data_IF_791001631294
#
_entry.id   IF_791001631294
#
_cell.length_a   1.000
_cell.length_b   1.000
_cell.length_c   1.000
_cell.angle_alpha   90.00
_cell.angle_beta   90.00
_cell.angle_gamma   90.00
#
_symmetry.space_group_name_H-M   'P 1'
#
loop_
_entity.id
_entity.type
_entity.pdbx_description
1 polymer ?
#
# COMPACT_ATOMS: atom_id res chain seq x y z
N UNK A 1 47.19 23.88 -6.81
CA UNK A 1 45.84 23.34 -7.00
C UNK A 1 44.47 23.34 -6.68
N UNK A 2 43.58 24.69 -7.42
CA UNK A 2 42.74 24.90 -7.33
C UNK A 2 41.35 24.18 -6.84
N UNK A 3 40.45 24.22 -5.70
CA UNK A 3 39.38 24.00 -5.61
C UNK A 3 38.47 24.62 -6.68
N UNK A 4 38.00 23.79 -7.87
CA UNK A 4 36.91 23.86 -8.60
C UNK A 4 35.62 23.59 -7.49
N UNK A 5 35.18 24.42 -7.11
CA UNK A 5 33.77 25.08 -6.78
C UNK A 5 32.70 24.18 -7.15
N UNK A 6 32.71 22.96 -6.03
CA UNK A 6 31.22 23.17 -5.77
C UNK A 6 30.18 23.53 -5.16
N UNK A 7 30.54 25.24 -5.52
CA UNK A 7 29.29 26.19 -5.15
C UNK A 7 28.89 26.94 -6.61
N UNK A 8 29.18 26.22 -7.75
CA UNK A 8 28.41 26.44 -9.07
C UNK A 8 27.83 25.35 -9.17
N UNK A 9 27.28 24.46 -8.95
CA UNK A 9 26.66 23.19 -9.36
C UNK A 9 25.44 23.33 -8.18
N UNK A 10 25.37 24.24 -7.27
CA UNK A 10 24.08 24.42 -6.11
C UNK A 10 23.52 26.10 -6.84
N UNK A 11 23.96 26.22 -7.77
CA UNK A 11 23.61 27.66 -8.68
C UNK A 11 22.85 27.33 -9.47
N UNK A 12 22.46 26.08 -10.26
CA UNK A 12 21.62 25.84 -11.15
C UNK A 12 19.82 24.98 -10.49
N UNK A 13 19.70 25.51 -9.50
CA UNK A 13 18.97 24.89 -8.63
C UNK A 13 18.10 25.68 -8.00
N UNK A 14 18.15 27.33 -9.08
CA UNK A 14 17.45 28.62 -7.89
C UNK A 14 16.32 28.59 -8.39
N UNK A 15 15.51 27.42 -9.03
CA UNK A 15 13.93 27.21 -9.04
C UNK A 15 13.39 26.55 -7.63
N UNK A 16 14.37 26.12 -7.05
CA UNK A 16 14.03 25.40 -5.27
C UNK A 16 14.11 25.92 -4.15
N UNK A 17 14.42 26.96 -4.77
CA UNK A 17 13.94 28.19 -3.39
C UNK A 17 13.09 29.45 -3.41
N UNK A 18 12.32 29.41 -4.18
CA UNK A 18 11.29 30.12 -3.88
C UNK A 18 10.26 29.24 -3.06
N UNK A 19 10.16 29.94 -1.94
CA UNK A 19 8.52 29.02 -0.48
C UNK A 19 7.33 29.08 -1.81
N UNK A 20 7.02 28.41 -2.22
CA UNK A 20 5.72 28.31 -2.64
C UNK A 20 4.76 27.41 -1.73
N UNK A 21 3.64 27.26 -1.33
CA UNK A 21 2.64 27.18 -0.83
C UNK A 21 2.83 25.85 -0.18
N UNK A 22 2.80 25.21 0.66
CA UNK A 22 2.33 23.97 1.06
C UNK A 22 0.99 23.75 0.48
N UNK A 23 0.99 22.83 -0.96
CA UNK A 23 -0.42 22.33 -1.06
C UNK A 23 -0.85 21.93 -0.25
N UNK A 24 -1.28 22.75 1.22
CA UNK A 24 -1.82 22.20 2.24
C UNK A 24 -3.39 22.02 1.35
N UNK A 25 -3.85 20.82 1.68
CA UNK A 25 -5.76 20.83 1.66
C UNK A 25 -6.10 21.58 2.76
N UNK A 26 -5.28 22.25 3.87
CA UNK A 26 -5.64 22.79 4.63
C UNK A 26 -5.86 24.52 4.27
N UNK A 27 -5.47 24.79 2.95
CA UNK A 27 -5.90 26.12 2.95
C UNK A 27 -6.91 26.62 1.40
N UNK A 28 -7.73 25.38 1.31
CA UNK A 28 -9.07 26.00 0.83
C UNK A 28 -10.11 26.08 2.14
N UNK A 29 -9.85 25.72 3.18
CA UNK A 29 -11.62 25.98 3.96
C UNK A 29 -11.42 27.26 4.34
N UNK A 30 -12.46 27.96 3.98
CA UNK A 30 -12.69 29.30 4.24
C UNK A 30 -12.48 29.26 5.85
N UNK A 31 -11.32 29.06 6.67
CA UNK A 31 -11.38 29.30 8.08
C UNK A 31 -10.25 30.41 8.53
N UNK A 32 -10.54 31.80 8.72
CA UNK A 32 -9.51 32.59 9.35
C UNK A 32 -7.99 31.93 9.79
N UNK A 33 -7.10 32.51 9.14
CA UNK A 33 -5.67 32.79 9.30
C UNK A 33 -5.59 31.99 10.63
N UNK A 34 -4.64 30.95 10.20
CA UNK A 34 -3.92 29.98 11.38
C UNK A 34 -2.67 31.02 11.71
N UNK A 35 -3.28 30.82 12.98
CA UNK A 35 -1.72 31.88 13.75
C UNK A 35 -0.50 30.54 14.17
N UNK A 36 0.47 31.43 13.92
CA UNK A 36 1.78 30.58 13.74
C UNK A 36 1.57 29.45 15.47
N UNK A 37 1.84 28.32 15.14
CA UNK A 37 1.86 27.25 16.04
C UNK A 37 2.75 27.12 16.74
N UNK A 38 2.67 28.33 17.96
CA UNK A 38 3.52 28.51 18.90
C UNK A 38 3.81 27.41 20.27
N UNK A 39 4.83 26.74 20.19
CA UNK A 39 5.02 25.18 20.69
C UNK A 39 3.92 25.46 22.05
N UNK A 40 2.99 24.64 22.03
CA UNK A 40 3.00 23.53 22.81
C UNK A 40 1.44 22.88 22.45
N UNK A 41 1.78 21.55 22.49
CA UNK A 41 0.81 20.30 22.93
C UNK A 41 1.25 19.15 22.47
N UNK A 42 1.41 18.26 23.48
CA UNK A 42 1.64 16.58 23.38
C UNK A 42 1.15 16.15 22.00
N UNK A 43 2.01 15.10 21.11
CA UNK A 43 1.47 14.55 20.71
C UNK A 43 0.15 13.42 20.27
N UNK A 44 -0.73 13.44 21.34
CA UNK A 44 -1.76 12.63 21.92
C UNK A 44 -2.59 12.41 20.70
N UNK A 45 -3.41 13.01 20.04
CA UNK A 45 -4.24 13.01 19.29
C UNK A 45 -4.66 14.22 18.14
N UNK A 46 -5.32 13.39 17.15
CA UNK A 46 -5.02 14.26 15.80
C UNK A 46 -6.22 15.01 15.90
N UNK A 47 -6.05 16.57 15.67
CA UNK A 47 -7.10 17.93 15.03
C UNK A 47 -8.32 17.49 14.62
N UNK A 48 -9.39 18.13 14.46
CA UNK A 48 -10.65 17.59 14.21
C UNK A 48 -10.66 17.77 12.38
N UNK A 49 -9.77 18.65 12.14
CA UNK A 49 -9.23 19.23 10.38
C UNK A 49 -8.47 18.30 9.79
N UNK A 50 -7.17 17.22 10.64
CA UNK A 50 -6.48 16.24 10.12
C UNK A 50 -7.17 15.01 10.18
N UNK A 51 -8.57 14.67 10.89
CA UNK A 51 -9.44 13.49 10.68
C UNK A 51 -10.02 14.39 9.34
N UNK A 52 -10.52 15.42 9.03
CA UNK A 52 -11.43 15.84 7.61
C UNK A 52 -10.03 15.65 6.29
N UNK A 53 -8.97 16.10 6.98
CA UNK A 53 -7.78 15.33 5.73
C UNK A 53 -7.98 13.73 5.12
N UNK A 54 -8.18 13.26 6.53
CA UNK A 54 -7.67 11.62 6.47
C UNK A 54 -8.91 11.09 5.87
N UNK A 55 -10.09 11.59 6.10
CA UNK A 55 -11.38 11.32 5.61
C UNK A 55 -11.62 11.47 3.83
N UNK A 56 -10.75 12.33 3.27
CA UNK A 56 -11.06 13.48 2.21
C UNK A 56 -9.70 12.38 1.32
N UNK A 57 -8.72 11.75 1.98
CA UNK A 57 -7.55 11.70 1.15
C UNK A 57 -8.03 9.38 1.09
N UNK A 58 -9.09 9.39 2.01
CA UNK A 58 -9.76 7.73 2.01
C UNK A 58 -10.97 7.95 0.96
N UNK A 59 -11.37 9.10 0.47
CA UNK A 59 -12.24 9.45 -0.49
C UNK A 59 -11.40 9.54 -1.93
N UNK A 60 -10.23 9.64 -2.07
CA UNK A 60 -9.27 9.89 -3.39
C UNK A 60 -9.02 8.24 -3.57
N UNK A 61 -8.47 7.89 -2.33
CA UNK A 61 -7.92 6.17 -3.16
C UNK A 61 -9.38 5.37 -2.85
N UNK A 62 -10.34 5.45 -2.52
CA UNK A 62 -11.46 4.30 -2.75
C UNK A 62 -11.90 4.88 -4.10
N UNK A 63 -12.58 6.34 -4.76
CA UNK A 63 -12.68 6.22 -5.83
C UNK A 63 -11.41 6.15 -6.64
N UNK A 64 -10.67 6.25 -6.94
CA UNK A 64 -9.79 6.12 -8.09
C UNK A 64 -9.07 4.63 -8.01
N UNK A 65 -9.26 4.22 -7.17
CA UNK A 65 -8.89 2.47 -7.42
C UNK A 65 -10.67 1.58 -7.73
N UNK A 66 -11.50 2.51 -7.72
CA UNK A 66 -12.41 1.96 -8.23
C UNK A 66 -12.55 2.17 -9.22
N UNK A 67 -12.52 3.27 -9.43
CA UNK A 67 -12.87 3.80 -11.18
C UNK A 67 -11.36 3.23 -11.89
N UNK A 68 -10.24 3.01 -11.34
CA UNK A 68 -8.86 2.32 -12.44
C UNK A 68 -10.12 0.59 -11.99
N UNK A 69 -10.37 0.27 -11.43
CA UNK A 69 -11.02 -1.46 -11.60
C UNK A 69 -11.43 -1.73 -12.23
N UNK A 70 -12.91 -1.09 -12.48
CA UNK A 70 -14.30 -0.98 -13.07
C UNK A 70 -13.95 -1.02 -14.65
N UNK A 71 -12.72 -0.50 -14.98
CA UNK A 71 -11.81 -0.95 -16.76
C UNK A 71 -11.67 -1.92 -16.65
N UNK A 72 -10.94 -2.77 -15.64
CA UNK A 72 -10.48 -4.45 -15.65
C UNK A 72 -11.66 -5.11 -16.53
N UNK A 73 -10.99 -6.19 -17.11
CA UNK A 73 -12.28 -7.51 -17.72
C UNK A 73 -11.62 -8.49 -17.18
N UNK A 74 -13.32 -9.51 -16.86
CA UNK A 74 -12.71 -11.04 -16.60
C UNK A 74 -11.36 -11.78 -16.76
N UNK A 75 -11.63 -11.51 -18.10
CA UNK A 75 -10.06 -11.79 -19.25
C UNK A 75 -8.64 -11.13 -18.63
N UNK A 76 -8.80 -10.29 -17.45
CA UNK A 76 -7.38 -9.63 -17.05
C UNK A 76 -7.41 -10.82 -15.14
N UNK A 77 -8.11 -11.18 -15.46
CA UNK A 77 -8.55 -11.87 -13.56
C UNK A 77 -8.06 -13.59 -14.29
N UNK A 78 -8.48 -13.83 -15.23
CA UNK A 78 -8.51 -14.97 -15.85
C UNK A 78 -7.09 -15.86 -15.61
N UNK A 79 -5.97 -14.82 -16.46
CA UNK A 79 -5.03 -14.83 -16.23
C UNK A 79 -4.09 -13.69 -15.58
N UNK A 80 -4.07 -13.76 -14.03
CA UNK A 80 -3.42 -12.95 -13.27
C UNK A 80 -2.27 -12.69 -13.48
N UNK A 81 -1.46 -13.69 -14.42
CA UNK A 81 -0.14 -13.44 -14.40
C UNK A 81 0.20 -11.56 -14.93
N UNK A 82 -0.15 -11.09 -15.59
CA UNK A 82 -0.26 -9.29 -15.95
C UNK A 82 -0.28 -8.84 -14.46
N UNK A 83 -0.88 -8.94 -13.37
CA UNK A 83 -0.67 -7.93 -12.17
C UNK A 83 0.09 -8.13 -11.49
N UNK A 84 1.34 -9.43 -11.71
CA UNK A 84 2.59 -9.49 -11.78
C UNK A 84 3.78 -9.41 -12.36
N UNK A 85 3.65 -9.19 -13.85
CA UNK A 85 4.65 -9.30 -14.71
C UNK A 85 3.90 -7.47 -15.90
N UNK A 86 4.65 -7.04 -15.51
CA UNK A 86 4.09 -5.44 -16.26
C UNK A 86 4.39 -6.18 -18.20
N UNK A 87 4.99 -6.93 -18.13
CA UNK A 87 4.82 -7.13 -19.68
C UNK A 87 4.04 -8.46 -20.14
N UNK A 88 3.57 -9.03 -19.25
CA UNK A 88 2.38 -9.52 -19.76
C UNK A 88 1.34 -8.85 -19.07
N UNK A 89 1.22 -7.40 -18.83
CA UNK A 89 -0.36 -6.54 -17.90
C UNK A 89 -0.64 -6.38 -19.58
N UNK A 90 -2.04 -6.41 -19.82
CA UNK A 90 -2.92 -5.98 -20.33
C UNK A 90 -2.52 -4.79 -20.27
N UNK A 91 -3.26 -3.61 -21.19
CA UNK A 91 -3.25 -1.89 -21.20
C UNK A 91 -4.10 -1.33 -19.88
N UNK A 92 -4.96 -2.55 -19.44
CA UNK A 92 -6.43 -1.96 -18.30
C UNK A 92 -5.84 -2.01 -17.54
N UNK A 93 -4.87 -3.84 -17.44
CA UNK A 93 -3.83 -3.85 -15.98
C UNK A 93 -2.85 -2.43 -15.97
N UNK A 94 -2.35 -2.42 -16.86
CA UNK A 94 -1.02 -1.21 -16.81
C UNK A 94 -1.62 0.11 -16.46
N UNK A 95 -2.85 0.42 -16.76
CA UNK A 95 -3.74 1.80 -16.25
C UNK A 95 -3.99 1.59 -15.12
N UNK A 96 -4.11 0.43 -14.36
CA UNK A 96 -4.96 0.11 -12.94
C UNK A 96 -3.42 0.25 -11.79
N UNK A 97 -2.34 -0.25 -12.45
CA UNK A 97 -1.07 -0.02 -11.78
C UNK A 97 -0.62 1.17 -11.76
N UNK A 98 -0.71 2.32 -12.93
CA UNK A 98 0.03 2.86 -12.86
C UNK A 98 -0.62 3.97 -11.58
N UNK A 99 -2.35 3.96 -11.85
CA UNK A 99 -3.27 4.65 -10.87
C UNK A 99 -2.89 4.19 -9.16
N UNK A 100 -2.43 3.45 -8.85
CA UNK A 100 -2.02 2.61 -8.04
C UNK A 100 -0.08 3.50 -7.61
N UNK A 101 0.47 3.49 -8.24
CA UNK A 101 1.71 4.34 -8.19
C UNK A 101 1.68 5.98 -7.81
N UNK A 102 0.86 5.88 -8.73
CA UNK A 102 -0.03 7.92 -8.60
C UNK A 102 -0.31 7.84 -6.96
N UNK A 103 -1.15 6.85 -6.46
CA UNK A 103 -1.78 7.08 -5.18
C UNK A 103 -0.62 7.20 -4.00
N UNK A 104 0.56 5.71 -4.44
CA UNK A 104 1.76 5.78 -3.46
C UNK A 104 2.41 6.96 -3.51
N UNK A 105 2.85 7.51 -4.84
CA UNK A 105 3.92 8.67 -4.94
C UNK A 105 2.87 9.79 -3.91
N UNK A 106 1.80 9.99 -4.06
CA UNK A 106 0.54 10.90 -3.18
C UNK A 106 1.59 10.74 -1.56
N UNK A 107 1.11 9.65 -1.05
CA UNK A 107 1.46 9.41 0.33
C UNK A 107 2.78 9.34 0.26
N UNK A 108 3.68 8.69 -0.41
CA UNK A 108 5.10 8.56 -0.10
C UNK A 108 5.51 10.39 0.20
N UNK A 109 5.02 11.16 -0.66
CA UNK A 109 5.62 12.97 -0.23
C UNK A 109 4.64 13.42 0.40
N UNK A 110 3.18 12.93 0.95
CA UNK A 110 2.57 13.84 1.93
C UNK A 110 3.18 13.46 3.15
N UNK A 111 4.06 12.74 3.41
CA UNK A 111 5.43 11.86 4.44
C UNK A 111 6.42 12.92 4.53
N UNK A 112 7.10 12.63 3.40
CA UNK A 112 8.93 12.56 3.14
C UNK A 112 8.99 13.80 2.59
N UNK A 113 8.23 14.65 2.16
CA UNK A 113 8.33 16.22 1.96
C UNK A 113 8.46 16.88 3.30
N UNK A 114 7.83 16.68 4.25
CA UNK A 114 8.21 17.48 5.65
C UNK A 114 9.38 17.55 6.09
N UNK A 115 10.21 18.52 6.37
CA UNK A 115 11.51 18.95 6.44
C UNK A 115 11.21 18.44 8.38
N UNK A 116 10.19 18.53 8.89
CA UNK A 116 10.16 18.70 10.22
C UNK A 116 10.15 17.06 10.67
N UNK A 117 10.53 16.90 11.56
CA UNK A 117 10.22 15.11 12.21
C UNK A 117 8.99 15.05 12.46
N UNK A 118 8.65 16.24 13.39
CA UNK A 118 6.76 16.10 13.88
C UNK A 118 5.54 16.31 13.13
N UNK A 119 6.32 16.83 11.64
CA UNK A 119 5.05 17.14 10.62
C UNK A 119 4.79 15.70 10.13
N UNK A 120 6.41 15.31 9.98
CA UNK A 120 6.37 13.45 9.27
C UNK A 120 5.51 12.74 10.18
N UNK A 121 5.44 12.97 11.32
CA UNK A 121 4.94 11.87 12.63
C UNK A 121 3.71 12.06 12.69
N UNK A 122 2.68 13.23 12.19
CA UNK A 122 1.34 13.58 11.90
C UNK A 122 0.96 13.55 10.77
N UNK A 123 2.01 13.69 9.51
CA UNK A 123 1.32 12.63 8.40
C UNK A 123 1.27 11.76 8.37
N UNK A 124 2.14 10.78 9.18
CA UNK A 124 1.77 9.04 9.43
C UNK A 124 0.66 8.86 9.86
N UNK A 125 0.33 9.54 11.17
CA UNK A 125 -1.35 9.25 11.82
C UNK A 125 -1.80 9.72 11.02
N UNK A 126 -2.04 10.50 10.30
CA UNK A 126 -3.84 10.73 9.24
C UNK A 126 -3.26 9.88 8.32
N UNK A 127 -2.25 9.21 7.54
CA UNK A 127 -2.92 7.47 6.61
C UNK A 127 -3.24 6.64 7.58
N UNK A 128 -2.77 6.50 8.88
CA UNK A 128 -3.14 5.57 9.84
C UNK A 128 -4.50 5.53 10.02
N UNK A 129 -5.27 6.98 10.11
CA UNK A 129 -6.78 7.21 10.21
C UNK A 129 -7.68 6.72 8.79
N UNK A 130 -6.78 7.12 7.42
CA UNK A 130 -6.85 6.97 6.42
C UNK A 130 -7.25 5.58 5.90
N UNK A 131 -6.27 5.09 6.26
CA UNK A 131 -6.85 3.21 5.70
C UNK A 131 -7.82 2.44 7.33
N UNK A 132 -8.14 3.52 8.19
CA UNK A 132 -9.10 3.25 9.14
C UNK A 132 -10.53 3.43 8.75
N UNK A 133 -10.67 4.59 8.13
CA UNK A 133 -12.09 5.23 7.23
C UNK A 133 -12.16 4.40 6.42
N UNK A 134 -10.93 3.44 5.34
CA UNK A 134 -11.23 2.71 3.60
C UNK A 134 -11.60 1.42 4.56
N UNK A 135 -11.38 0.64 5.66
CA UNK A 135 -11.59 -0.28 6.32
C UNK A 135 -13.47 0.11 6.79
N UNK A 136 -13.14 0.61 7.50
CA UNK A 136 -14.43 0.72 7.98
C UNK A 136 -15.29 0.99 6.91
N UNK A 137 -15.18 1.53 5.88
CA UNK A 137 -16.20 1.52 4.14
C UNK A 137 -16.39 0.69 3.57
N UNK A 138 -15.38 -0.08 4.50
CA UNK A 138 -15.30 -1.82 3.35
C UNK A 138 -14.73 -1.55 2.12
N UNK A 139 -14.05 -0.66 2.12
CA UNK A 139 -12.75 -0.44 0.99
C UNK A 139 -11.57 -1.06 1.37
N UNK A 140 -11.73 -2.76 1.49
CA UNK A 140 -10.65 -3.12 1.79
C UNK A 140 -9.22 -3.40 0.89
N UNK A 141 -9.37 -3.52 -0.25
CA UNK A 141 -8.26 -2.84 -1.41
C UNK A 141 -7.63 -1.43 -1.08
N UNK A 142 -8.43 -0.52 -0.63
CA UNK A 142 -7.41 1.00 -0.66
C UNK A 142 -7.29 0.81 1.15
N UNK A 143 -7.82 0.44 2.03
CA UNK A 143 -7.28 -0.13 3.43
C UNK A 143 -5.42 -1.10 3.23
N UNK A 144 -5.88 -1.95 2.87
CA UNK A 144 -4.43 -2.86 2.65
C UNK A 144 -3.38 -2.42 1.48
N UNK A 145 -3.88 -0.97 0.60
CA UNK A 145 -3.26 -0.38 -0.54
C UNK A 145 -1.97 0.45 0.75
N UNK A 146 -3.10 1.23 1.52
CA UNK A 146 -2.35 2.25 2.40
C UNK A 146 -1.77 1.57 3.90
N UNK A 147 -1.96 0.64 4.29
CA UNK A 147 -1.70 -0.57 4.76
C UNK A 147 0.09 -0.58 4.71
N UNK A 148 -0.15 -1.21 4.10
CA UNK A 148 0.96 -2.08 2.77
C UNK A 148 2.31 -0.79 2.60
N UNK A 149 1.88 0.23 1.62
CA UNK A 149 2.45 1.75 1.92
C UNK A 149 3.02 2.34 2.72
N UNK A 150 2.30 2.44 4.11
CA UNK A 150 2.56 3.06 5.14
C UNK A 150 3.94 2.09 6.00
N UNK A 151 3.64 0.74 5.94
CA UNK A 151 4.92 -0.48 6.29
C UNK A 151 6.01 -0.13 5.45
N UNK A 152 5.74 -0.25 4.45
CA UNK A 152 7.40 0.48 3.78
C UNK A 152 7.77 1.47 3.84
N UNK A 153 7.05 2.65 3.89
CA UNK A 153 7.16 4.03 4.54
C UNK A 153 8.57 4.04 5.71
N UNK A 154 7.47 3.12 7.01
CA UNK A 154 8.31 2.60 8.22
C UNK A 154 9.60 2.28 8.17
N UNK A 155 9.66 1.56 7.43
CA UNK A 155 10.86 0.53 7.53
C UNK A 155 11.83 1.74 7.33
N UNK A 156 11.97 2.94 5.92
CA UNK A 156 12.95 3.16 5.64
C UNK A 156 12.91 4.63 6.56
N UNK A 157 11.74 5.06 7.45
CA UNK A 157 11.91 6.39 8.16
C UNK A 157 11.29 6.25 9.45
N UNK A 158 11.02 5.02 9.85
CA UNK A 158 11.26 4.69 11.51
C UNK A 158 10.24 5.35 11.90
N UNK A 159 9.39 5.56 11.84
CA UNK A 159 8.33 6.77 12.18
C UNK A 159 7.43 5.74 13.59
N UNK A 160 7.15 4.81 13.41
CA UNK A 160 6.28 3.95 13.92
C UNK A 160 7.26 4.45 15.56
N UNK A 161 7.92 3.53 16.23
CA UNK A 161 8.88 3.97 17.42
C UNK A 161 8.27 5.62 18.17
N UNK A 162 7.97 6.73 17.30
CA UNK A 162 7.78 8.20 17.79
C UNK A 162 6.38 8.21 18.08
N UNK A 163 5.62 7.07 17.43
CA UNK A 163 3.87 7.45 17.57
C UNK A 163 3.29 7.60 18.95
N UNK A 164 2.70 8.57 19.05
CA UNK A 164 1.90 8.23 20.99
C UNK A 164 1.56 6.45 20.61
N UNK A 165 1.35 5.56 21.50
CA UNK A 165 0.87 4.49 22.04
C UNK A 165 -0.14 4.26 21.53
N UNK A 166 -1.75 4.99 21.24
CA UNK A 166 -3.27 4.74 20.62
C UNK A 166 -2.69 4.85 18.87
N UNK A 167 -1.76 5.53 18.41
CA UNK A 167 -1.41 5.43 17.17
C UNK A 167 -0.56 4.13 16.68
N UNK A 168 0.17 3.59 17.84
CA UNK A 168 1.23 2.81 17.64
C UNK A 168 0.35 1.14 17.20
N UNK A 169 -0.91 1.49 18.16
CA UNK A 169 -1.83 0.51 18.60
C UNK A 169 -2.75 0.38 16.98
N UNK A 170 -3.17 1.07 16.55
CA UNK A 170 -3.81 1.29 15.65
C UNK A 170 -3.31 0.76 14.18
N UNK A 171 -1.88 1.11 14.32
CA UNK A 171 -0.80 0.87 12.96
C UNK A 171 -0.31 -0.78 13.22
N UNK A 172 -0.37 -1.31 14.62
CA UNK A 172 -0.41 -2.76 14.48
C UNK A 172 -1.29 -3.47 14.39
N UNK A 173 -2.52 -2.82 14.88
CA UNK A 173 -4.02 -3.90 14.23
C UNK A 173 -4.10 -3.14 12.82
N UNK A 174 -3.67 -2.69 12.13
CA UNK A 174 -3.94 -2.36 10.64
C UNK A 174 -2.63 -3.49 10.21
N UNK A 175 -1.36 -4.15 10.75
CA UNK A 175 -0.25 -4.83 10.17
C UNK A 175 -0.95 -6.50 10.33
N UNK A 176 -1.95 -6.29 11.53
CA UNK A 176 -2.35 -7.73 11.99
C UNK A 176 -3.39 -8.02 10.56
N UNK A 177 -4.33 -6.90 10.41
CA UNK A 177 -5.10 -7.48 9.51
C UNK A 177 -4.84 -7.47 8.14
N UNK A 178 -3.79 -7.09 7.27
CA UNK A 178 -3.43 -7.06 6.32
C UNK A 178 -2.05 -8.48 6.71
N UNK A 179 -1.76 -8.89 7.64
CA UNK A 179 -0.88 -9.74 8.00
C UNK A 179 -1.09 -11.00 6.50
N UNK A 180 -0.11 -11.80 5.78
CA UNK A 180 0.14 -12.82 4.94
C UNK A 180 -0.31 -13.98 5.47
N UNK A 181 -0.44 -14.25 7.05
CA UNK A 181 -0.46 -15.31 7.93
C UNK A 181 -1.85 -16.05 7.99
N UNK A 182 -1.56 -17.53 7.87
CA UNK A 182 -2.57 -18.15 7.52
C UNK A 182 -3.77 -17.88 6.24
N UNK A 183 -2.78 -16.96 4.70
CA UNK A 183 -3.33 -16.44 3.77
C UNK A 183 -4.18 -15.38 3.88
N UNK A 184 -3.73 -14.39 4.89
CA UNK A 184 -4.67 -13.57 5.25
C UNK A 184 -5.53 -14.10 5.69
N UNK A 185 -5.87 -14.71 6.89
CA UNK A 185 -6.98 -15.61 7.87
C UNK A 185 -7.73 -13.96 8.49
N UNK A 186 -7.09 -13.23 8.74
CA UNK A 186 -7.72 -12.03 9.60
C UNK A 186 -8.38 -11.71 9.04
N UNK A 187 -7.88 -10.92 7.78
CA UNK A 187 -8.31 -9.73 6.89
C UNK A 187 -10.02 -10.72 5.67
N UNK A 188 -9.80 -11.92 5.67
CA UNK A 188 -10.39 -13.20 5.06
C UNK A 188 -11.71 -13.16 6.19
N UNK A 189 -11.68 -12.89 7.44
CA UNK A 189 -12.13 -13.17 7.97
C UNK A 189 -13.66 -12.16 8.34
N UNK A 190 -12.93 -10.78 8.49
CA UNK A 190 -13.42 -9.92 8.14
C UNK A 190 -14.04 -9.03 6.68
N UNK A 191 -13.86 -9.77 6.09
CA UNK A 191 -14.02 -9.53 4.88
C UNK A 191 -15.60 -10.85 4.78
N UNK A 192 -15.52 -11.40 5.52
CA UNK A 192 -16.66 -12.40 5.22
C UNK A 192 -18.20 -12.07 6.62
N UNK A 193 -17.15 -11.36 7.63
CA UNK A 193 -18.41 -10.44 8.65
C UNK A 193 -18.98 -9.87 8.16
N UNK A 194 -18.51 -8.52 7.11
CA UNK A 194 -18.87 -7.83 6.48
C UNK A 194 -20.13 -8.23 5.81
N UNK A 195 -21.28 -7.28 6.40
CA UNK A 195 -22.01 -7.09 5.09
C UNK A 195 -22.78 -6.37 4.16
N UNK A 196 -21.87 -5.26 4.11
CA UNK A 196 -22.20 -4.46 2.86
C UNK A 196 -22.21 -5.19 1.41
N UNK A 197 -22.97 -4.87 0.19
CA UNK A 197 -22.66 -5.30 -1.11
C UNK A 197 -21.55 -4.21 -1.59
N UNK A 198 -21.43 -3.39 -1.58
CA UNK A 198 -20.39 -2.40 -2.50
C UNK A 198 -18.87 -2.66 -1.38
N UNK A 199 -19.04 -3.67 -1.07
CA UNK A 199 -17.37 -3.83 -0.31
C UNK A 199 -16.07 -4.45 -1.73
N UNK A 200 -14.81 -3.85 -1.52
CA UNK A 200 -14.13 -3.48 -2.02
C UNK A 200 -12.82 -4.44 -1.56
N UNK A 201 -12.73 -5.72 -2.61
CA UNK A 201 -11.88 -6.82 -1.70
C UNK A 201 -11.06 -6.44 -2.38
N UNK A 202 -9.50 -7.05 -1.90
CA UNK A 202 -8.15 -6.52 -2.24
C UNK A 202 -8.06 -7.62 -3.72
N UNK A 203 -7.71 -7.27 -4.66
CA UNK A 203 -7.56 -7.41 -5.79
C UNK A 203 -5.96 -8.51 -6.16
N UNK A 204 -5.11 -8.08 -4.83
CA UNK A 204 -4.10 -9.62 -4.41
C UNK A 204 -4.50 -10.60 -3.69
N UNK A 205 -5.65 -10.83 -3.03
CA UNK A 205 -6.30 -11.76 -2.59
C UNK A 205 -6.88 -12.63 -3.59
N UNK A 206 -7.64 -12.03 -4.65
CA UNK A 206 -8.60 -12.25 -5.72
C UNK A 206 -7.50 -12.69 -6.98
N UNK A 207 -6.57 -12.26 -6.81
CA UNK A 207 -5.39 -12.95 -8.11
C UNK A 207 -4.31 -13.84 -7.56
N UNK A 208 -4.29 -14.05 -6.30
CA UNK A 208 -3.82 -14.92 -5.93
C UNK A 208 -4.61 -16.50 -6.01
N UNK A 209 -5.74 -16.52 -5.40
CA UNK A 209 -6.70 -17.22 -5.77
C UNK A 209 -6.85 -17.59 -6.64
N UNK A 210 -6.53 -16.70 -7.85
CA UNK A 210 -6.96 -17.46 -9.13
C UNK A 210 -5.76 -18.36 -9.65
N UNK A 211 -4.72 -17.38 -9.52
CA UNK A 211 -3.40 -17.85 -10.01
C UNK A 211 -3.25 -19.34 -8.95
N UNK A 212 -3.85 -19.84 -7.87
CA UNK A 212 -3.42 -21.07 -7.28
C UNK A 212 -4.81 -22.26 -7.66
N UNK A 213 -6.00 -21.60 -8.38
CA UNK A 213 -6.78 -22.87 -9.09
C UNK A 213 -6.16 -22.84 -10.29
N UNK A 214 -5.87 -22.13 -11.16
CA UNK A 214 -5.20 -22.25 -12.34
C UNK A 214 -4.04 -23.09 -12.27
N UNK A 215 -3.11 -23.07 -11.60
CA UNK A 215 -2.25 -24.64 -10.99
C UNK A 215 -3.17 -25.79 -10.89
N UNK A 216 -3.64 -25.98 -10.06
CA UNK A 216 -4.70 -27.04 -9.62
C UNK A 216 -5.37 -27.31 -11.24
N UNK A 217 -5.68 -26.33 -11.96
CA UNK A 217 -6.25 -26.72 -13.43
C UNK A 217 -5.63 -27.75 -14.25
N UNK A 218 -4.41 -27.10 -14.26
CA UNK A 218 -2.99 -27.99 -15.13
C UNK A 218 -2.35 -29.11 -14.99
N UNK A 219 -3.18 -29.23 -13.68
CA UNK A 219 -2.76 -30.60 -12.97
C UNK A 219 -3.49 -31.82 -14.10
N UNK A 220 -2.49 -32.90 -14.57
CA UNK A 220 -2.98 -33.73 -15.61
C UNK A 220 -3.74 -35.09 -14.27
N UNK A 221 -4.90 -34.36 -14.21
CA UNK A 221 -6.02 -35.33 -13.65
C UNK A 221 -7.36 -35.06 -14.54
N UNK A 222 -8.29 -36.23 -13.57
CA UNK A 222 -9.46 -36.43 -14.41
C UNK A 222 -10.49 -35.19 -14.33
N UNK A 223 -10.84 -34.79 -15.34
CA UNK A 223 -11.89 -34.21 -15.37
C UNK A 223 -13.03 -33.49 -14.17
N UNK A 224 -13.10 -34.65 -13.47
CA UNK A 224 -14.14 -35.30 -12.43
C UNK A 224 -13.57 -34.43 -11.15
N UNK A 225 -12.22 -34.22 -10.79
CA UNK A 225 -10.96 -33.62 -9.75
C UNK A 225 -10.80 -32.03 -10.51
N UNK A 226 -11.47 -31.96 -11.20
CA UNK A 226 -10.97 -30.35 -12.17
C UNK A 226 -12.17 -29.45 -12.05
N UNK A 227 -13.52 -30.66 -11.87
CA UNK A 227 -14.71 -29.91 -11.89
C UNK A 227 -15.00 -28.86 -10.62
N UNK A 228 -14.20 -29.30 -9.53
CA UNK A 228 -14.93 -28.64 -8.47
C UNK A 228 -13.57 -26.99 -8.19
N UNK A 229 -12.56 -27.02 -8.84
CA UNK A 229 -11.67 -25.68 -8.64
C UNK A 229 -12.44 -25.08 -10.08
N UNK A 230 -12.90 -25.51 -11.41
CA UNK A 230 -13.16 -24.96 -12.14
C UNK A 230 -14.50 -23.91 -11.85
N UNK A 231 -15.25 -24.78 -10.92
CA UNK A 231 -16.92 -23.96 -10.58
C UNK A 231 -16.34 -22.88 -9.76
N UNK A 232 -15.03 -23.22 -8.50
CA UNK A 232 -14.68 -22.26 -8.23
C UNK A 232 -14.23 -20.92 -9.05
N UNK A 233 -13.26 -21.40 -9.80
CA UNK A 233 -13.14 -20.04 -10.51
C UNK A 233 -14.24 -19.15 -11.13
N UNK A 234 -15.14 -19.68 -11.65
CA UNK A 234 -16.26 -18.91 -12.43
C UNK A 234 -17.03 -18.38 -11.28
N UNK A 235 -17.44 -18.73 -10.03
CA UNK A 235 -17.68 -18.16 -8.57
C UNK A 235 -16.87 -16.82 -8.64
N UNK A 236 -15.49 -16.83 -8.55
CA UNK A 236 -14.81 -15.67 -7.91
C UNK A 236 -14.75 -14.47 -9.32
N UNK A 237 -14.84 -15.12 -10.74
CA UNK A 237 -14.85 -14.30 -11.82
C UNK A 237 -16.37 -13.42 -11.84
N UNK A 238 -17.04 -14.34 -11.25
CA UNK A 238 -18.79 -13.43 -11.31
C UNK A 238 -18.64 -12.53 -10.24
N UNK A 239 -18.00 -13.20 -9.06
CA UNK A 239 -18.19 -12.15 -8.13
C UNK A 239 -16.98 -10.99 -8.27
N UNK A 240 -16.18 -10.72 -9.07
CA UNK A 240 -15.24 -9.76 -9.12
C UNK A 240 -16.00 -8.71 -10.03
N UNK A 241 -16.61 -9.27 -11.51
CA UNK A 241 -17.90 -8.72 -12.70
C UNK A 241 -19.05 -7.59 -11.26
N UNK A 242 -19.52 -8.32 -10.44
CA UNK A 242 -20.65 -8.14 -9.20
C UNK A 242 -19.78 -6.60 -8.41
N UNK A 243 -18.53 -6.94 -8.37
CA UNK A 243 -17.91 -5.93 -7.93
C UNK A 243 -17.40 -4.87 -7.97
N UNK A 244 -17.42 -4.65 -9.73
CA UNK A 244 -17.26 -3.78 -10.27
C UNK A 244 -18.14 -2.92 -10.27
N UNK A 245 -18.36 -1.42 -9.21
CA UNK A 245 -19.39 -0.57 -9.41
C UNK A 245 -18.48 0.28 -8.88
N UNK A 246 -19.00 1.41 -9.61
CA UNK A 246 -18.10 2.92 -9.24
C UNK A 246 -18.51 3.50 -7.78
N UNK A 247 -17.01 3.84 -7.62
CA UNK A 247 -17.10 4.35 -6.11
C UNK A 247 -17.88 5.76 -5.93
N UNK A 248 -17.67 6.15 -4.71
CA UNK A 248 -17.92 7.63 -4.09
C UNK A 248 -17.74 8.66 -5.31
N UNK A 249 -18.68 9.58 -5.71
CA UNK A 249 -17.95 10.42 -6.45
C UNK A 249 -17.05 11.46 -5.66
N UNK A 250 -16.00 11.97 -6.35
CA UNK A 250 -15.09 13.31 -5.83
C UNK A 250 -15.86 13.97 -5.98
N UNK A 251 -15.86 15.22 -5.12
CA UNK A 251 -15.84 16.31 -5.27
C UNK A 251 -15.08 17.26 -6.41
N UNK A 252 -15.05 18.39 -6.97
CA UNK A 252 -13.95 18.96 -7.57
C UNK A 252 -12.80 19.59 -6.75
N UNK A 253 -12.92 19.68 -5.73
CA UNK A 253 -11.87 20.04 -5.20
C UNK A 253 -10.80 18.85 -4.96
N UNK A 254 -11.41 17.48 -4.64
CA UNK A 254 -10.87 16.35 -4.40
C UNK A 254 -10.15 15.67 -5.54
N UNK A 255 -11.34 16.01 -7.14
CA UNK A 255 -10.40 15.49 -8.57
C UNK A 255 -9.39 16.70 -8.22
N UNK A 256 -9.56 17.95 -8.37
CA UNK A 256 -8.41 18.39 -8.59
C UNK A 256 -6.92 18.48 -7.74
N UNK A 257 -6.86 17.79 -6.89
CA UNK A 257 -5.82 17.73 -5.72
C UNK A 257 -5.16 16.41 -6.42
N UNK A 258 -6.23 15.61 -6.92
CA UNK A 258 -5.30 14.09 -7.36
C UNK A 258 -4.85 14.41 -8.52
N UNK A 259 -5.43 15.24 -9.70
CA UNK A 259 -4.98 15.64 -10.99
C UNK A 259 -3.13 16.67 -10.88
N UNK A 260 -3.20 17.31 -9.72
CA UNK A 260 -2.21 18.31 -9.31
C UNK A 260 -1.14 16.77 -9.18
N UNK A 261 -1.38 15.77 -7.95
CA UNK A 261 -0.17 14.94 -7.62
C UNK A 261 -0.12 13.92 -8.87
N UNK A 262 -1.05 13.63 -9.56
CA UNK A 262 -0.84 13.10 -11.09
C UNK A 262 0.14 13.94 -11.84
N UNK A 263 -0.45 15.06 -11.95
CA UNK A 263 0.86 15.76 -12.89
C UNK A 263 2.18 15.63 -12.27
N UNK A 264 2.38 16.10 -11.10
CA UNK A 264 3.38 15.98 -10.82
C UNK A 264 4.19 14.70 -10.84
N UNK A 265 3.75 13.76 -10.51
CA UNK A 265 4.31 12.16 -10.98
C UNK A 265 4.37 11.92 -12.18
N UNK A 266 3.69 12.28 -13.09
CA UNK A 266 4.12 12.56 -14.50
C UNK A 266 5.40 13.03 -15.03
N UNK A 267 5.43 14.28 -14.30
CA UNK A 267 6.78 15.02 -14.67
C UNK A 267 7.89 14.35 -13.97
N UNK A 268 8.08 13.92 -12.71
CA UNK A 268 8.99 13.35 -12.40
C UNK A 268 9.63 11.65 -12.94
N UNK A 269 8.69 11.37 -13.19
CA UNK A 269 9.04 10.21 -13.49
C UNK A 269 8.89 10.10 -15.31
N UNK A 270 9.08 10.98 -16.17
CA UNK A 270 8.87 11.61 -17.31
C UNK A 270 10.11 10.90 -18.12
N UNK A 271 9.37 9.54 -19.04
CA UNK A 271 10.55 8.50 -19.06
C UNK A 271 10.61 6.87 -18.76
N UNK A 272 9.79 6.47 -17.96
CA UNK A 272 9.67 5.34 -16.95
C UNK A 272 8.04 4.54 -17.47
N UNK A 273 7.71 5.63 -17.85
CA UNK A 273 6.23 5.74 -17.93
C UNK A 273 6.19 5.32 -19.49
N UNK A 274 6.47 3.88 -20.51
CA UNK A 274 5.49 3.78 -21.49
C UNK A 274 3.93 2.92 -21.51
N UNK A 275 3.32 3.57 -21.24
CA UNK A 275 2.13 3.11 -21.26
C UNK A 275 1.31 2.19 -22.20
N UNK A 276 2.29 2.92 -23.33
CA UNK A 276 1.25 2.66 -25.18
C UNK A 276 2.18 0.75 -25.19
N UNK A 277 2.87 0.75 -24.47
CA UNK A 277 3.43 -0.98 -24.75
C UNK A 277 4.22 -1.12 -25.69
N UNK A 278 4.67 0.54 -26.40
CA UNK A 278 5.87 0.40 -28.02
C UNK A 278 7.34 0.16 -26.76
N UNK A 279 7.80 -0.98 -26.59
CA UNK A 279 9.23 -0.93 -26.16
C UNK A 279 10.04 -0.21 -27.23
N UNK A 280 10.66 1.10 -26.56
CA UNK A 280 11.84 1.49 -27.55
C UNK A 280 12.85 0.84 -26.94
N UNK A 281 13.27 -0.10 -28.46
CA UNK A 281 14.61 -0.97 -28.44
C UNK A 281 15.68 -0.34 -28.71
N UNK A 282 16.14 0.80 -27.60
CA UNK A 282 17.59 1.25 -28.02
C UNK A 282 18.37 0.01 -28.62
N UNK A 283 18.93 -0.21 -29.17
CA UNK A 283 19.70 -1.30 -29.33
C UNK A 283 21.55 -1.11 -28.74
N UNK A 284 21.72 -0.70 -27.95
CA UNK A 284 23.00 -0.52 -27.82
C UNK A 284 23.39 -0.67 -25.98
N UNK A 285 23.34 -2.07 -25.62
CA UNK A 285 23.95 -2.68 -24.07
C UNK A 285 23.61 -4.41 -24.74
N UNK A 286 24.56 -5.26 -24.66
CA UNK A 286 24.43 -6.68 -24.24
C UNK A 286 24.42 -6.61 -23.05
N UNK A 287 23.71 -7.14 -22.37
CA UNK A 287 23.47 -7.16 -20.88
C UNK A 287 22.87 -8.80 -20.58
N UNK A 288 23.79 -9.69 -20.62
CA UNK A 288 23.78 -10.87 -19.85
C UNK A 288 22.42 -11.64 -19.61
N UNK A 289 21.91 -12.82 -20.24
CA UNK A 289 20.79 -13.19 -20.36
C UNK A 289 21.43 -14.17 -18.74
N UNK A 290 20.84 -13.39 -17.71
CA UNK A 290 20.40 -14.22 -16.72
C UNK A 290 19.15 -15.14 -16.85
N UNK A 291 19.50 -16.53 -16.63
CA UNK A 291 18.55 -17.40 -16.81
C UNK A 291 17.65 -17.59 -15.66
N UNK A 292 15.75 -17.56 -16.01
CA UNK A 292 15.06 -18.10 -14.91
C UNK A 292 14.86 -18.54 -13.91
N UNK A 293 16.05 -18.50 -12.62
CA UNK A 293 16.23 -19.90 -11.58
C UNK A 293 16.33 -19.27 -10.12
N UNK A 294 17.21 -17.98 -10.50
CA UNK A 294 17.69 -17.93 -9.11
C UNK A 294 16.82 -16.81 -8.05
N UNK A 295 16.60 -17.36 -6.64
CA UNK A 295 16.00 -16.77 -6.29
C UNK A 295 16.73 -15.32 -5.75
N UNK A 296 15.76 -14.11 -6.14
CA UNK A 296 16.12 -12.95 -5.67
C UNK A 296 16.88 -12.35 -4.69
N UNK A 297 17.95 -12.10 -3.94
CA UNK A 297 17.84 -12.28 -2.62
C UNK A 297 17.58 -10.64 -1.38
N UNK A 298 17.71 -9.86 -2.23
CA UNK A 298 16.86 -8.67 -1.94
C UNK A 298 15.64 -8.87 -1.16
N UNK A 299 15.81 -9.47 -0.12
CA UNK A 299 14.56 -8.95 1.07
C UNK A 299 14.77 -8.12 1.82
N UNK A 300 14.06 -7.16 2.25
CA UNK A 300 14.39 -6.14 3.48
C UNK A 300 13.70 -6.61 4.59
N UNK A 301 14.21 -6.54 5.90
CA UNK A 301 13.69 -7.30 7.00
C UNK A 301 12.66 -5.96 8.02
N UNK A 302 11.57 -5.98 8.43
CA UNK A 302 11.07 -5.36 9.47
C UNK A 302 10.33 -6.21 10.33
N UNK A 303 10.92 -5.85 11.73
CA UNK A 303 10.62 -5.97 13.19
C UNK A 303 9.63 -5.43 13.39
N UNK A 304 8.33 -5.78 13.65
CA UNK A 304 7.64 -5.06 14.55
C UNK A 304 7.02 -5.35 16.07
N UNK A 305 7.88 -5.12 16.85
CA UNK A 305 7.63 -5.42 18.55
C UNK A 305 6.26 -4.64 18.82
N UNK A 306 5.80 -5.01 19.44
CA UNK A 306 4.49 -5.23 20.45
C UNK A 306 5.13 -6.18 21.60
N UNK A 307 3.96 -5.06 22.81
CA UNK A 307 4.24 -6.18 24.47
C UNK A 307 4.39 -7.60 24.89
N UNK A 308 3.84 -8.14 23.45
CA UNK A 308 4.07 -9.51 23.42
C UNK A 308 4.20 -10.17 22.37
N UNK A 309 4.85 -9.92 21.11
CA UNK A 309 5.28 -11.04 20.71
C UNK A 309 5.91 -9.29 19.00
N UNK A 310 7.26 -10.52 18.86
CA UNK A 310 8.13 -9.49 17.63
C UNK A 310 7.36 -10.46 16.75
N UNK A 311 6.87 -9.60 15.53
CA UNK A 311 6.47 -9.97 14.17
C UNK A 311 7.60 -9.65 13.32
N UNK A 312 8.35 -10.21 12.21
CA UNK A 312 9.26 -10.49 11.22
C UNK A 312 8.75 -10.40 10.29
N UNK A 313 8.67 -9.45 9.38
CA UNK A 313 8.28 -9.60 8.07
C UNK A 313 9.57 -8.91 6.80
N UNK A 314 9.25 -10.18 5.91
CA UNK A 314 10.15 -9.54 5.05
C UNK A 314 9.34 -9.21 3.62
N UNK A 315 9.99 -8.38 2.99
CA UNK A 315 9.32 -7.83 1.89
C UNK A 315 10.52 -7.09 0.73
N UNK A 316 10.06 -7.42 -0.39
CA UNK A 316 11.56 -6.73 -1.29
C UNK A 316 10.68 -5.42 -2.40
N UNK A 317 11.49 -4.85 -3.10
CA UNK A 317 10.66 -3.78 -4.14
C UNK A 317 9.75 -4.10 -4.92
N UNK A 318 9.53 -5.51 -5.35
CA UNK A 318 8.34 -5.45 -6.15
C UNK A 318 7.06 -5.28 -5.56
N UNK A 319 5.60 -4.78 -6.26
CA UNK A 319 4.86 -4.29 -5.96
C UNK A 319 3.90 -5.44 -4.96
N UNK A 320 3.89 -6.80 -5.69
CA UNK A 320 2.88 -7.80 -5.68
C UNK A 320 3.01 -9.12 -5.11
N UNK A 321 4.51 -8.85 -3.97
CA UNK A 321 4.60 -10.43 -3.07
C UNK A 321 4.74 -9.57 -1.97
N UNK A 322 3.73 -10.19 -0.55
CA UNK A 322 4.16 -10.83 0.54
C UNK A 322 4.73 -12.22 0.47
N UNK A 323 5.97 -12.25 0.54
CA UNK A 323 6.50 -13.83 0.08
C UNK A 323 6.69 -14.51 2.10
N UNK A 324 7.15 -13.67 3.14
CA UNK A 324 7.10 -14.57 4.68
C UNK A 324 6.69 -13.60 5.54
N UNK A 325 6.22 -14.35 7.34
CA UNK A 325 5.82 -13.61 8.34
C UNK A 325 6.71 -14.77 9.19
N UNK A 326 7.34 -14.25 10.12
CA UNK A 326 7.91 -15.12 11.32
C UNK A 326 7.86 -14.44 11.86
N UNK A 327 6.66 -15.72 13.18
CA UNK A 327 6.93 -15.20 14.84
C UNK A 327 8.42 -16.08 15.62
N UNK A 328 9.03 -14.37 16.45
CA UNK A 328 9.75 -14.91 16.99
C UNK A 328 9.18 -14.54 18.63
N UNK A 329 9.35 -15.82 19.11
CA UNK A 329 8.55 -16.37 20.09
C UNK A 329 9.95 -15.71 21.26
N UNK A 330 9.50 -14.88 22.33
CA UNK A 330 10.40 -14.63 23.01
C UNK A 330 9.94 -15.16 24.20
N UNK A 331 10.95 -16.08 24.15
CA UNK A 331 11.27 -16.90 25.51
C UNK A 331 11.74 -16.47 26.72
N UNK A 332 10.69 -16.02 27.47
CA UNK A 332 10.49 -15.17 28.48
C UNK A 332 9.29 -15.58 29.20
N UNK A 333 9.37 -16.09 30.58
CA UNK A 333 8.76 -16.62 31.36
C UNK A 333 8.30 -18.03 31.14
N UNK A 334 9.19 -19.06 31.36
CA UNK A 334 9.29 -20.54 31.51
C UNK A 334 10.67 -21.13 32.42
N UNK A 335 10.52 -19.93 33.56
CA UNK A 335 11.32 -20.51 34.71
C UNK A 335 10.58 -19.69 35.79
N UNK A 336 10.84 -20.77 37.14
CA UNK A 336 9.88 -21.24 38.47
C UNK A 336 8.53 -21.72 38.51
N UNK A 337 8.46 -22.63 38.35
CA UNK A 337 7.47 -23.51 39.37
C UNK A 337 8.50 -24.03 40.17
N UNK A 338 8.41 -24.24 41.35
CA UNK A 338 9.15 -25.73 42.28
C UNK A 338 8.19 -26.07 42.27
N UNK A 339 9.36 -27.54 42.20
CA UNK A 339 9.20 -29.30 42.19
C UNK A 339 8.02 -29.34 43.88
N UNK A 340 6.73 -29.50 43.55
CA UNK A 340 5.94 -30.05 44.51
C UNK A 340 6.08 -32.00 43.80
N UNK A 341 6.30 -32.58 45.32
CA UNK A 341 7.09 -34.03 45.36
C UNK A 341 5.75 -35.04 45.25
N UNK A 342 6.28 -36.29 45.17
CA UNK A 342 5.63 -37.56 44.88
C UNK A 342 4.17 -37.12 46.24
N UNK A 343 3.50 -38.20 45.53
CA UNK A 343 2.62 -38.63 46.53
C UNK A 343 1.37 -39.73 45.39
N UNK A 344 1.00 -40.73 45.18
CA UNK A 344 1.56 -41.89 44.97
C UNK A 344 1.82 -43.07 44.15
#
# INVERSE_FOLDING_TARGET
MSYLNLFNWVKSFTFLLEPFPIVTMDSNSSVKSLSPLTNQENPKKLSKEDKAVALDQAKIIDNKLRKAFTKLTTADFADPSGFADFNKSSTKVKEYLHVQKILEFYMKNSIEQHKQRSMQIRAFQRWIETANYLRRQQCYEGAMFVATTLLRLNVDLKLTAELPKAYQKKFEALMEMVSPFKNFGNLRKEIKAAKSTKKFLPISLKTKDLTHLNELLNVDVSNEVKTPFFKSKIAILKDIKNEQQEGPALSIELESAYQRVKVKYENEFRGEIDITGKAKVDSTSEVNILSAGNPNPNYRVMRVRSEKTTRIYFYNDHHTFWQRESNEVTLEQATDQPSKNLAF
#
